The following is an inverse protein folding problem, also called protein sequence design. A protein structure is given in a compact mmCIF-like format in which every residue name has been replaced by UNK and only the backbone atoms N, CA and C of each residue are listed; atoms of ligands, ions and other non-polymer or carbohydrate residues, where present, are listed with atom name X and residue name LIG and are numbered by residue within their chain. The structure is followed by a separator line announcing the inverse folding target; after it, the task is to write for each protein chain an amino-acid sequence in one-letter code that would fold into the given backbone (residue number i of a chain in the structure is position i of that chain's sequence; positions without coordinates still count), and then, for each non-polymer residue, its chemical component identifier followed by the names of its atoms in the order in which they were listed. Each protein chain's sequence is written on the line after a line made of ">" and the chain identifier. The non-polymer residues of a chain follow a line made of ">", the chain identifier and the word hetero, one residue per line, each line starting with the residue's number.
data_IF_273518393669
#
_entry.id   IF_273518393669
#
_cell.length_a   1.000
_cell.length_b   1.000
_cell.length_c   1.000
_cell.angle_alpha   90.00
_cell.angle_beta   90.00
_cell.angle_gamma   90.00
#
_symmetry.space_group_name_H-M   'P 1'
#
loop_
_entity.id
_entity.type
_entity.pdbx_description
1 polymer ?
#
# COMPACT_ATOMS: atom_id res chain seq x y z
N UNK A 1 8.90 -15.15 -26.07
CA UNK A 1 7.80 -14.19 -25.36
C UNK A 1 7.21 -14.94 -23.83
N UNK A 2 7.30 -13.25 -23.24
CA UNK A 2 7.28 -13.92 -21.76
C UNK A 2 5.78 -14.85 -21.88
N UNK A 3 6.07 -15.92 -20.62
CA UNK A 3 4.69 -16.96 -20.84
C UNK A 3 3.56 -16.40 -20.22
N UNK A 4 2.35 -16.90 -20.80
CA UNK A 4 0.84 -16.38 -20.28
C UNK A 4 0.84 -16.63 -19.12
N UNK A 5 1.59 -17.22 -18.26
CA UNK A 5 1.58 -17.13 -16.52
C UNK A 5 2.40 -15.79 -16.09
N UNK A 6 3.37 -15.87 -16.86
CA UNK A 6 4.12 -15.00 -16.20
C UNK A 6 3.33 -13.48 -16.31
N UNK A 7 2.74 -12.99 -17.34
CA UNK A 7 1.85 -11.93 -17.85
C UNK A 7 0.26 -12.01 -16.72
N UNK A 8 0.14 -12.81 -16.77
CA UNK A 8 -0.74 -13.15 -15.28
C UNK A 8 -0.27 -13.10 -13.65
N UNK A 9 0.74 -13.40 -13.83
CA UNK A 9 1.36 -12.84 -12.09
C UNK A 9 1.52 -11.16 -12.11
N UNK A 10 1.92 -10.85 -13.37
CA UNK A 10 2.52 -9.72 -13.57
C UNK A 10 1.19 -8.47 -12.92
N UNK A 11 -0.36 -9.15 -14.06
CA UNK A 11 -1.55 -8.94 -13.86
C UNK A 11 -2.43 -8.64 -12.58
N UNK A 12 -1.76 -9.65 -11.95
CA UNK A 12 -2.32 -10.15 -10.13
C UNK A 12 -1.89 -9.19 -9.48
N UNK A 13 -0.18 -9.25 -9.77
CA UNK A 13 0.67 -7.98 -8.86
C UNK A 13 0.08 -6.48 -8.79
N UNK A 14 -0.29 -6.14 -9.74
CA UNK A 14 -0.86 -4.95 -10.09
C UNK A 14 -2.13 -4.51 -9.67
N UNK A 15 -2.54 -5.95 -10.12
CA UNK A 15 -4.33 -5.75 -9.50
C UNK A 15 -4.42 -5.82 -7.87
N UNK A 16 -3.37 -6.13 -7.24
CA UNK A 16 -3.23 -6.23 -5.59
C UNK A 16 -2.82 -5.07 -5.41
N UNK A 17 -2.02 -4.44 -6.16
CA UNK A 17 -1.28 -2.73 -5.74
C UNK A 17 -2.44 -1.79 -5.96
N UNK A 18 -3.28 -2.06 -7.20
CA UNK A 18 -4.31 -0.98 -7.53
C UNK A 18 -5.49 -1.28 -6.11
N UNK A 19 -5.92 -2.19 -6.08
CA UNK A 19 -6.77 -2.81 -4.88
C UNK A 19 -6.47 -2.20 -4.01
N UNK A 20 -5.23 -2.88 -3.13
CA UNK A 20 -4.48 -2.37 -2.08
C UNK A 20 -4.05 -0.68 -2.01
N UNK A 21 -3.86 0.18 -2.83
CA UNK A 21 -3.74 1.83 -3.09
C UNK A 21 -5.26 1.79 -2.86
N UNK A 22 -6.50 1.35 -3.30
CA UNK A 22 -7.54 1.83 -3.47
C UNK A 22 -7.99 1.56 -1.87
N UNK A 23 -8.03 1.01 -1.01
CA UNK A 23 -8.29 0.66 0.12
C UNK A 23 -7.26 1.25 1.17
N UNK A 24 -5.79 1.19 1.43
CA UNK A 24 -5.87 1.62 2.17
C UNK A 24 -4.36 2.84 2.12
N UNK A 25 -5.25 3.68 1.59
CA UNK A 25 -4.61 5.02 1.16
C UNK A 25 -5.60 5.91 0.88
N UNK A 26 -6.60 5.20 -0.15
CA UNK A 26 -7.90 6.03 -0.79
C UNK A 26 -9.09 6.28 0.78
N UNK A 27 -8.92 5.05 1.48
CA UNK A 27 -9.83 4.59 2.48
C UNK A 27 -9.71 6.13 3.65
N UNK A 28 -8.75 6.29 4.61
CA UNK A 28 -8.71 7.33 5.39
C UNK A 28 -8.90 8.52 4.50
N UNK A 29 -8.42 8.87 3.36
CA UNK A 29 -8.16 10.14 3.03
C UNK A 29 -10.00 10.45 2.81
N UNK A 30 -10.45 9.44 2.61
CA UNK A 30 -11.84 9.53 1.95
C UNK A 30 -13.10 9.45 3.01
N UNK A 31 -12.41 9.10 4.17
CA UNK A 31 -12.89 8.85 5.55
C UNK A 31 -13.35 10.47 6.11
N UNK A 32 -11.81 11.02 6.30
CA UNK A 32 -11.83 12.45 6.06
C UNK A 32 -12.30 13.41 5.32
N UNK A 33 -12.03 13.48 3.90
CA UNK A 33 -12.65 14.23 3.20
C UNK A 33 -14.55 13.88 2.81
N UNK A 34 -14.80 13.07 3.60
CA UNK A 34 -16.62 12.92 3.54
C UNK A 34 -16.89 13.32 4.62
N UNK A 35 -15.93 13.24 5.93
CA UNK A 35 -16.61 13.80 7.40
C UNK A 35 -17.55 12.56 7.87
N UNK A 36 -16.85 11.40 7.67
CA UNK A 36 -17.71 9.87 8.38
C UNK A 36 -17.68 9.80 9.73
N UNK A 37 -16.32 10.46 10.28
CA UNK A 37 -16.37 9.92 11.94
C UNK A 37 -17.55 11.28 12.70
N UNK A 38 -17.94 12.21 11.94
CA UNK A 38 -19.01 13.07 12.23
C UNK A 38 -20.36 12.75 12.43
N UNK A 39 -20.59 11.68 10.95
CA UNK A 39 -21.85 11.66 10.70
C UNK A 39 -22.72 10.84 11.30
N UNK A 40 -24.21 10.97 11.66
CA UNK A 40 -25.12 9.88 12.17
C UNK A 40 -26.04 10.00 11.87
N UNK A 41 -26.68 8.79 12.06
CA UNK A 41 -28.08 8.32 11.18
C UNK A 41 -28.16 8.27 9.47
N UNK A 42 -29.41 9.03 9.05
CA UNK A 42 -29.05 9.11 7.62
C UNK A 42 -28.54 10.01 7.01
N UNK A 43 -27.75 10.61 7.83
CA UNK A 43 -26.79 11.66 7.37
C UNK A 43 -25.53 10.63 6.85
N UNK A 44 -24.80 10.14 8.15
CA UNK A 44 -23.68 8.49 7.68
C UNK A 44 -24.15 7.94 6.39
N UNK A 45 -25.05 7.41 6.23
CA UNK A 45 -25.82 6.56 5.28
C UNK A 45 -25.66 7.38 3.99
N UNK A 46 -25.47 8.36 3.74
CA UNK A 46 -25.42 9.22 2.47
C UNK A 46 -24.63 9.92 2.20
N UNK A 47 -23.31 9.78 3.07
CA UNK A 47 -22.09 10.29 3.36
C UNK A 47 -21.37 8.72 2.85
N UNK A 48 -21.45 7.65 3.13
CA UNK A 48 -20.76 6.30 2.67
C UNK A 48 -21.13 6.13 1.72
N UNK A 49 -22.53 6.53 1.01
CA UNK A 49 -22.51 6.21 -0.22
C UNK A 49 -22.04 6.89 -1.12
N UNK A 50 -22.15 8.20 -1.21
CA UNK A 50 -21.12 8.80 -2.27
C UNK A 50 -19.74 8.79 -1.82
N UNK A 51 -18.94 8.42 -0.63
CA UNK A 51 -17.81 8.17 -0.51
C UNK A 51 -17.77 6.97 -1.34
N UNK A 52 -18.29 5.78 -1.32
CA UNK A 52 -18.06 4.76 -2.05
C UNK A 52 -18.01 5.10 -3.20
N UNK A 53 -18.87 5.22 -3.60
CA UNK A 53 -19.03 5.92 -5.43
C UNK A 53 -17.84 6.56 -5.51
N UNK A 54 -17.34 7.89 -5.04
CA UNK A 54 -16.02 8.33 -5.26
C UNK A 54 -15.21 7.49 -5.36
N UNK A 55 -14.66 6.59 -4.16
CA UNK A 55 -13.98 6.00 -4.19
C UNK A 55 -13.29 5.22 -5.50
N UNK A 56 -14.31 4.38 -5.79
CA UNK A 56 -14.39 3.49 -7.21
C UNK A 56 -14.23 4.20 -8.38
N UNK A 57 -14.54 4.92 -8.31
CA UNK A 57 -14.50 5.90 -9.77
C UNK A 57 -12.92 6.21 -9.66
N UNK A 58 -12.51 7.06 -8.06
CA UNK A 58 -10.95 7.05 -8.39
C UNK A 58 -10.30 6.40 -8.76
N UNK A 59 -10.49 4.63 -8.04
CA UNK A 59 -9.57 3.09 -7.91
C UNK A 59 -9.81 2.88 -9.58
N UNK A 60 -11.00 3.40 -10.08
CA UNK A 60 -11.10 2.99 -11.59
C UNK A 60 -10.09 3.88 -12.59
N UNK A 61 -10.28 5.01 -12.12
CA UNK A 61 -9.06 6.06 -13.16
C UNK A 61 -8.05 5.42 -12.68
N UNK A 62 -7.34 5.70 -12.13
CA UNK A 62 -5.96 4.92 -11.14
C UNK A 62 -5.67 3.91 -12.05
N UNK A 63 -6.45 2.95 -11.84
CA UNK A 63 -6.48 1.31 -12.98
C UNK A 63 -5.98 1.90 -14.01
N UNK A 64 -6.96 2.61 -15.00
CA UNK A 64 -6.72 2.78 -16.67
C UNK A 64 -5.42 4.04 -16.53
N UNK A 65 -4.77 4.64 -15.64
CA UNK A 65 -3.65 5.57 -15.59
C UNK A 65 -2.46 4.42 -15.37
N UNK A 66 -2.84 3.26 -14.61
CA UNK A 66 -1.67 1.87 -14.33
C UNK A 66 -1.19 1.38 -15.52
N UNK A 67 -2.91 0.62 -16.48
CA UNK A 67 -2.56 0.45 -17.58
C UNK A 67 -2.38 1.17 -19.05
N UNK A 68 -2.46 2.48 -18.74
CA UNK A 68 -1.96 2.97 -19.59
C UNK A 68 -0.35 2.93 -19.68
N UNK A 69 0.55 3.13 -18.42
CA UNK A 69 1.76 3.61 -17.90
C UNK A 69 2.59 2.08 -18.13
N UNK A 70 1.76 0.73 -18.07
CA UNK A 70 2.59 -0.50 -18.40
C UNK A 70 2.44 -0.76 -19.45
N UNK A 71 1.35 -0.34 -20.01
CA UNK A 71 1.74 -0.85 -21.83
C UNK A 71 2.85 -0.14 -22.83
N UNK A 72 3.31 0.82 -22.10
CA UNK A 72 4.33 1.75 -22.50
C UNK A 72 5.73 0.79 -22.12
N UNK A 73 6.00 0.20 -21.76
CA UNK A 73 7.55 -0.76 -21.09
C UNK A 73 7.57 -1.82 -22.10
N UNK A 74 8.47 -1.60 -22.81
CA UNK A 74 9.08 -2.80 -23.76
C UNK A 74 9.51 -3.93 -23.23
N UNK A 75 10.60 -3.76 -21.81
CA UNK A 75 11.41 -4.97 -21.13
C UNK A 75 10.26 -5.45 -20.24
N UNK A 76 9.57 -6.51 -20.42
CA UNK A 76 8.97 -7.36 -19.45
C UNK A 76 9.73 -7.88 -17.83
N UNK A 77 11.17 -7.90 -17.84
CA UNK A 77 11.61 -7.92 -16.60
C UNK A 77 11.60 -6.47 -15.82
N UNK A 78 12.08 -5.88 -16.43
CA UNK A 78 11.64 -4.26 -15.97
C UNK A 78 11.06 -3.94 -15.34
N UNK A 79 9.45 -4.23 -16.43
CA UNK A 79 8.06 -3.42 -15.48
C UNK A 79 7.80 -4.57 -14.27
N UNK A 80 8.05 -5.86 -13.89
CA UNK A 80 7.92 -7.29 -13.11
C UNK A 80 8.83 -6.66 -11.81
N UNK A 81 10.16 -5.85 -12.16
CA UNK A 81 10.69 -5.16 -11.34
C UNK A 81 10.64 -3.78 -10.18
N UNK A 82 9.62 -2.88 -11.67
CA UNK A 82 9.09 -1.91 -11.06
C UNK A 82 7.86 -2.41 -10.00
N UNK A 83 6.93 -3.13 -10.90
CA UNK A 83 5.47 -3.82 -9.77
C UNK A 83 6.36 -3.99 -8.04
N UNK A 84 7.25 -5.31 -8.15
CA UNK A 84 7.78 -5.42 -7.07
C UNK A 84 8.41 -4.40 -6.35
N UNK A 85 9.17 -3.21 -6.79
CA UNK A 85 10.00 -1.95 -5.81
C UNK A 85 8.34 -1.11 -5.63
N UNK A 86 7.50 -1.02 -6.18
CA UNK A 86 6.56 -0.08 -5.78
C UNK A 86 5.78 -0.69 -4.63
N UNK A 87 4.85 -2.40 -4.98
CA UNK A 87 4.55 -2.55 -4.03
C UNK A 87 5.11 -2.78 -2.75
N UNK A 88 6.62 -3.01 -2.74
CA UNK A 88 7.36 -2.99 -1.64
C UNK A 88 7.36 -2.06 -0.95
N UNK A 89 7.47 -0.60 -1.06
CA UNK A 89 7.37 0.48 -0.93
C UNK A 89 6.43 1.17 -0.46
N UNK A 90 5.09 0.44 -1.25
CA UNK A 90 3.88 0.78 -0.79
C UNK A 90 3.30 0.06 0.80
N UNK A 91 3.87 -1.42 0.62
CA UNK A 91 4.01 -1.81 1.82
C UNK A 91 4.58 -1.48 3.41
N UNK A 92 5.68 -0.44 2.84
CA UNK A 92 6.50 0.01 3.74
C UNK A 92 6.23 1.61 4.08
N UNK A 93 5.07 2.07 3.37
CA UNK A 93 4.29 3.66 4.05
C UNK A 93 3.21 3.24 4.70
N UNK A 94 2.57 1.78 4.22
CA UNK A 94 0.91 1.66 5.03
C UNK A 94 1.38 1.04 6.95
N UNK A 95 2.90 1.07 6.55
CA UNK A 95 3.19 0.15 7.78
C UNK A 95 3.58 1.71 8.88
N UNK A 96 3.98 2.42 8.20
CA UNK A 96 4.48 3.22 8.55
C UNK A 96 3.37 4.45 9.16
N UNK A 97 2.15 4.57 7.89
CA UNK A 97 0.85 5.26 8.26
C UNK A 97 0.26 4.62 9.65
N UNK A 98 0.67 3.23 9.54
CA UNK A 98 -0.44 2.70 10.60
C UNK A 98 0.31 2.94 11.71
N UNK A 99 1.76 2.99 11.59
CA UNK A 99 2.47 3.45 12.80
C UNK A 99 2.13 4.94 13.35
N UNK A 100 1.76 5.67 12.55
CA UNK A 100 1.21 7.13 12.63
C UNK A 100 0.06 7.09 13.24
N UNK A 101 -1.00 6.65 13.28
CA UNK A 101 -2.28 6.36 13.38
C UNK A 101 -1.97 5.82 14.72
N UNK A 102 -1.03 5.32 15.72
CA UNK A 102 -1.06 5.26 16.97
C UNK A 102 -1.23 6.49 17.92
N UNK A 103 -2.43 6.87 19.23
CA UNK A 103 -2.29 7.39 19.54
C UNK A 103 -1.23 7.49 20.93
N UNK A 104 -0.20 8.26 20.78
CA UNK A 104 1.21 8.70 21.30
C UNK A 104 0.82 8.62 22.95
N UNK A 105 -0.28 9.20 23.33
CA UNK A 105 -0.65 9.62 24.94
C UNK A 105 -1.19 7.97 25.56
N UNK A 106 -1.30 7.13 25.47
CA UNK A 106 -1.56 5.95 25.59
C UNK A 106 -0.72 5.14 26.34
N UNK A 107 0.67 5.29 25.65
CA UNK A 107 2.19 4.78 25.87
C UNK A 107 2.47 5.35 27.03
N UNK A 108 2.16 6.59 27.46
CA UNK A 108 3.00 7.36 28.27
C UNK A 108 2.04 7.50 29.70
N UNK A 109 3.13 6.63 30.34
CA UNK A 109 2.99 6.14 32.15
C UNK A 109 2.07 7.60 33.12
N UNK A 110 2.67 8.31 32.82
CA UNK A 110 2.44 9.84 33.23
C UNK A 110 0.95 10.43 33.28
N UNK A 111 -0.27 9.95 31.44
CA UNK A 111 -1.53 10.16 31.44
C UNK A 111 -2.37 8.93 31.13
N UNK A 112 -1.90 7.68 31.25
CA UNK A 112 -2.91 6.37 31.06
C UNK A 112 -2.79 5.48 32.28
N UNK A 113 -1.66 6.01 33.12
CA UNK A 113 -1.28 5.08 34.41
C UNK A 113 -0.33 4.12 33.76
N UNK A 114 0.58 3.40 34.99
CA UNK A 114 1.44 2.15 34.82
C UNK A 114 0.72 0.94 33.90
N UNK A 115 -0.79 0.51 34.28
CA UNK A 115 -0.94 -0.59 33.73
C UNK A 115 -1.57 -0.32 32.66
N UNK A 116 -2.26 0.77 32.05
CA UNK A 116 -2.71 0.98 30.90
C UNK A 116 -0.82 1.09 29.44
N UNK A 117 -0.35 1.72 30.21
CA UNK A 117 0.84 1.58 29.48
C UNK A 117 1.34 0.34 29.25
N UNK A 118 1.41 -0.73 30.33
CA UNK A 118 1.54 -1.90 30.10
C UNK A 118 1.05 -3.07 28.84
N UNK A 119 -0.37 -2.28 29.04
CA UNK A 119 -1.33 -3.34 28.30
C UNK A 119 -1.19 -2.59 26.91
N UNK A 120 -1.22 -1.57 26.30
CA UNK A 120 -0.66 -0.97 25.43
C UNK A 120 1.12 -1.15 24.64
N UNK A 121 1.89 -1.20 25.36
CA UNK A 121 3.13 -1.73 25.08
C UNK A 121 2.88 -3.29 24.79
N UNK A 122 1.87 -4.40 25.66
CA UNK A 122 1.56 -5.59 24.75
C UNK A 122 0.70 -5.65 23.77
N UNK A 123 -0.25 -4.79 23.67
CA UNK A 123 -0.90 -4.82 22.45
C UNK A 123 -0.43 -4.47 21.00
N UNK A 124 1.35 -3.36 21.47
CA UNK A 124 1.84 -2.67 20.22
C UNK A 124 2.27 -4.11 19.94
N UNK A 125 3.34 -5.05 20.84
CA UNK A 125 4.18 -6.38 21.01
C UNK A 125 3.35 -7.34 19.61
N UNK A 126 2.39 -7.58 20.09
CA UNK A 126 1.39 -8.38 19.03
C UNK A 126 0.95 -7.85 17.68
N UNK A 127 0.32 -6.70 17.78
CA UNK A 127 0.71 -6.30 16.81
C UNK A 127 1.71 -5.87 15.37
N UNK A 128 2.79 -5.67 16.53
CA UNK A 128 4.10 -5.49 15.36
C UNK A 128 4.13 -6.98 15.18
N UNK A 129 4.60 -8.71 15.99
CA UNK A 129 4.50 -9.49 15.23
C UNK A 129 3.57 -10.21 14.52
N UNK A 130 2.11 -9.57 14.61
CA UNK A 130 1.31 -10.17 13.61
C UNK A 130 0.90 -9.66 12.37
N UNK A 131 0.95 -8.24 12.68
CA UNK A 131 1.12 -6.77 11.00
C UNK A 131 2.35 -6.69 10.54
N UNK A 132 2.85 -6.01 11.94
CA UNK A 132 4.11 -4.80 11.02
C UNK A 132 5.12 -5.70 10.74
N UNK A 133 5.68 -6.89 11.46
CA UNK A 133 7.11 -7.79 10.84
C UNK A 133 6.63 -8.25 9.71
N UNK A 134 5.05 -9.09 9.38
CA UNK A 134 5.37 -9.30 8.31
C UNK A 134 5.62 -8.37 6.94
N UNK A 135 4.68 -7.29 7.46
CA UNK A 135 4.36 -6.39 6.41
C UNK A 135 6.22 -5.61 6.18
N UNK A 136 6.89 -5.49 7.14
CA UNK A 136 8.41 -5.31 6.93
C UNK A 136 9.29 -5.96 6.10
N UNK A 137 8.99 -7.26 6.82
CA UNK A 137 10.15 -8.24 6.17
C UNK A 137 9.18 -8.35 4.38
N UNK A 138 8.41 -8.51 4.35
CA UNK A 138 7.80 -8.79 3.01
C UNK A 138 7.86 -7.36 2.23
N UNK A 139 7.37 -5.63 2.26
CA UNK A 139 7.80 -4.59 1.86
C UNK A 139 9.17 -4.45 1.73
N UNK A 140 10.25 -4.65 2.54
CA UNK A 140 11.54 -4.90 2.27
C UNK A 140 12.23 -5.84 1.33
N UNK A 141 11.19 -7.33 1.41
CA UNK A 141 11.96 -7.77 0.79
C UNK A 141 11.77 -7.91 -0.88
N UNK A 142 10.11 -7.35 -1.14
CA UNK A 142 9.76 -6.63 -2.63
C UNK A 142 10.50 -5.61 -3.31
N UNK A 143 10.73 -4.97 -1.91
CA UNK A 143 11.62 -3.49 -2.93
C UNK A 143 12.56 -3.87 -3.23
N UNK A 144 13.56 -4.38 -2.22
CA UNK A 144 15.36 -5.15 -2.68
C UNK A 144 14.80 -6.16 -4.23
N UNK A 145 14.12 -6.68 -3.77
CA UNK A 145 13.59 -7.75 -5.08
C UNK A 145 13.98 -6.96 -6.40
N UNK A 146 12.57 -6.24 -6.50
CA UNK A 146 11.90 -5.47 -7.35
C UNK A 146 13.41 -4.18 -8.13
N UNK A 147 13.96 -3.71 -6.91
CA UNK A 147 15.09 -3.20 -7.16
C UNK A 147 16.47 -3.80 -7.54
N UNK A 148 16.64 -4.99 -7.39
CA UNK A 148 17.59 -5.94 -7.72
C UNK A 148 17.45 -6.41 -9.28
N UNK A 149 16.19 -6.57 -10.02
CA UNK A 149 15.55 -6.88 -11.35
C UNK A 149 15.47 -5.75 -11.83
N UNK A 150 15.53 -4.17 -11.81
CA UNK A 150 15.57 -3.45 -12.12
C UNK A 150 16.66 -2.75 -12.88
N UNK A 151 18.05 -3.22 -12.10
CA UNK A 151 19.26 -2.63 -12.14
C UNK A 151 19.90 -4.04 -13.06
N UNK A 152 19.33 -5.35 -12.93
CA UNK A 152 20.06 -6.39 -13.79
C UNK A 152 19.01 -6.51 -15.43
N UNK A 153 17.69 -5.48 -15.04
CA UNK A 153 17.40 -5.18 -16.93
C UNK A 153 17.52 -3.80 -17.40
N UNK A 154 19.01 -3.63 -17.60
CA UNK A 154 18.83 -1.59 -18.63
C UNK A 154 17.57 -2.07 -19.23
N UNK A 155 16.92 -0.73 -19.67
CA UNK A 155 16.19 -0.40 -20.46
C UNK A 155 17.14 -0.71 -22.14
N UNK A 156 16.36 -0.98 -23.16
CA UNK A 156 17.08 -0.48 -24.74
C UNK A 156 17.24 0.91 -24.74
N UNK A 157 18.51 1.09 -24.48
CA UNK A 157 19.27 2.32 -24.72
C UNK A 157 20.65 2.48 -23.79
N UNK A 158 20.56 1.69 -22.90
CA UNK A 158 21.58 1.48 -21.33
C UNK A 158 22.59 0.97 -22.06
N UNK A 159 23.52 1.18 -23.18
CA UNK A 159 24.84 0.59 -23.20
C UNK A 159 25.94 0.45 -22.25
N UNK A 160 26.58 -1.25 -22.47
CA UNK A 160 27.52 -1.34 -21.71
C UNK A 160 28.44 0.04 -22.09
N UNK A 161 29.23 0.57 -21.22
CA UNK A 161 30.63 0.72 -20.84
C UNK A 161 31.45 -0.38 -21.05
N UNK A 162 32.27 -0.35 -22.48
CA UNK A 162 33.44 -1.35 -23.17
C UNK A 162 34.24 -1.53 -22.10
#
# INVERSE_FOLDING_TARGET
>A
MPSALTKWLASIAFGLLVAWASHGVLGPVMLRMFGLADATGLAYAAALDRMLITTSIVSLLTGVALVAALVRIPNFRRLLGWGCAVLGLILLLTLLAALLGMEPGIFNPATGGKQAANDAYTALFFWALIFGLPYLVTGLALTIGGWVLIRRNPGPGAARPA
#
